data_IF_641661373103
#
_entry.id   IF_641661373103
#
_cell.length_a   1.000
_cell.length_b   1.000
_cell.length_c   1.000
_cell.angle_alpha   90.00
_cell.angle_beta   90.00
_cell.angle_gamma   90.00
#
_symmetry.space_group_name_H-M   'P 1'
#
loop_
_entity.id
_entity.type
_entity.pdbx_description
1 polymer ?
#
# COMPACT_ATOMS: atom_id res chain seq x y z
N UNK A 1 -11.72 21.28 30.88
CA UNK A 1 -10.16 20.55 30.47
C UNK A 1 -10.25 19.92 29.06
N UNK A 2 -10.80 20.79 27.75
CA UNK A 2 -10.77 19.89 26.61
C UNK A 2 -9.75 19.64 25.91
N UNK A 3 -8.99 17.90 25.82
CA UNK A 3 -8.66 17.38 25.24
C UNK A 3 -9.00 17.97 23.92
N UNK A 4 -7.73 18.81 23.11
CA UNK A 4 -7.71 19.33 22.07
C UNK A 4 -7.89 17.91 20.87
N UNK A 5 -8.45 17.31 19.96
CA UNK A 5 -8.48 16.80 19.39
C UNK A 5 -7.53 16.35 18.55
N UNK A 6 -6.11 15.73 18.51
CA UNK A 6 -5.13 15.35 17.76
C UNK A 6 -6.20 15.13 16.21
N UNK A 7 -5.93 16.68 15.32
CA UNK A 7 -6.10 16.82 13.86
C UNK A 7 -5.81 14.65 13.00
N UNK A 8 -6.98 14.30 13.29
CA UNK A 8 -6.70 12.78 12.43
C UNK A 8 -5.70 13.23 11.05
N UNK A 9 -4.63 12.54 11.00
CA UNK A 9 -3.65 12.61 10.17
C UNK A 9 -4.35 11.73 8.84
N UNK A 10 -4.87 12.29 8.51
CA UNK A 10 -5.41 11.38 6.83
C UNK A 10 -4.40 10.71 6.26
N UNK A 11 -4.77 9.12 6.18
CA UNK A 11 -3.51 8.13 6.08
C UNK A 11 -2.65 8.93 4.68
N UNK A 12 -1.49 8.88 5.11
CA UNK A 12 -0.37 9.84 4.59
C UNK A 12 -0.27 9.00 2.85
N UNK A 13 -0.61 9.02 1.40
CA UNK A 13 -0.99 8.59 0.63
C UNK A 13 0.93 8.52 0.65
N UNK A 14 0.78 6.99 -0.75
CA UNK A 14 2.05 6.44 -0.16
C UNK A 14 2.90 7.24 -1.05
N UNK A 15 2.47 8.36 -2.31
CA UNK A 15 2.75 9.48 -2.82
C UNK A 15 3.73 10.06 -2.62
N UNK A 16 2.97 10.24 -1.26
CA UNK A 16 3.30 12.23 -0.46
C UNK A 16 4.50 11.54 0.85
N UNK A 17 4.52 10.31 0.55
CA UNK A 17 5.82 9.50 2.29
C UNK A 17 7.04 10.27 2.01
N UNK A 18 7.48 10.19 0.33
CA UNK A 18 8.64 10.87 -0.09
C UNK A 18 9.22 12.25 1.08
N UNK A 19 8.01 13.00 0.82
CA UNK A 19 8.18 14.59 0.87
C UNK A 19 7.84 14.74 2.46
N UNK A 20 7.02 13.99 3.08
CA UNK A 20 6.96 14.12 4.50
C UNK A 20 8.85 13.40 5.04
N UNK A 21 8.80 12.59 4.50
CA UNK A 21 10.25 11.95 5.34
C UNK A 21 11.86 13.10 4.68
N UNK A 22 11.64 13.51 3.43
CA UNK A 22 12.21 14.76 3.45
C UNK A 22 12.34 15.81 4.81
N UNK A 23 10.70 16.30 4.88
CA UNK A 23 10.48 16.80 6.06
C UNK A 23 10.70 16.77 7.31
N UNK A 24 10.95 15.40 7.55
CA UNK A 24 11.64 14.77 8.85
C UNK A 24 12.91 14.72 8.88
N UNK A 25 13.75 14.64 8.46
CA UNK A 25 14.97 14.89 7.80
C UNK A 25 15.67 16.14 8.16
N UNK A 26 15.01 17.10 7.69
CA UNK A 26 15.24 18.63 7.87
C UNK A 26 15.50 18.71 9.17
N UNK A 27 14.22 18.01 10.14
CA UNK A 27 13.97 18.01 11.20
C UNK A 27 14.47 17.40 12.34
N UNK A 28 15.48 16.63 11.98
CA UNK A 28 16.57 16.06 12.35
C UNK A 28 17.21 17.18 12.60
N UNK A 29 17.91 17.02 11.57
CA UNK A 29 18.91 18.00 11.30
C UNK A 29 18.80 19.82 11.94
N UNK A 30 18.10 19.80 12.56
CA UNK A 30 18.27 21.21 13.85
C UNK A 30 18.42 20.87 14.97
N UNK A 31 18.18 19.84 14.97
CA UNK A 31 18.79 18.78 16.58
C UNK A 31 20.30 17.98 16.50
N UNK A 32 20.69 17.89 15.05
CA UNK A 32 21.90 17.30 15.56
C UNK A 32 22.31 15.98 14.82
N UNK A 33 20.85 15.52 14.06
CA UNK A 33 20.91 14.21 14.05
C UNK A 33 20.88 13.90 12.29
N UNK A 34 22.29 13.70 12.04
CA UNK A 34 22.86 13.64 10.58
C UNK A 34 22.07 12.54 10.08
N UNK A 35 22.90 11.66 11.07
CA UNK A 35 22.71 10.42 10.35
C UNK A 35 21.66 9.49 10.34
N UNK A 36 20.53 10.36 11.45
CA UNK A 36 19.48 9.69 10.99
C UNK A 36 18.44 10.57 10.16
N UNK A 37 19.01 11.72 9.80
CA UNK A 37 18.51 12.28 8.91
C UNK A 37 19.05 11.90 7.02
N UNK A 38 20.40 11.50 7.21
CA UNK A 38 20.71 11.04 5.96
C UNK A 38 20.06 9.28 5.88
N UNK A 39 19.52 8.53 6.43
CA UNK A 39 18.58 7.26 6.78
C UNK A 39 17.69 7.47 6.07
N UNK A 40 16.58 8.31 6.73
CA UNK A 40 15.25 8.28 6.08
C UNK A 40 15.36 9.46 4.68
N UNK A 41 15.93 9.96 4.36
CA UNK A 41 16.40 10.67 3.14
C UNK A 41 16.73 9.52 2.08
N UNK A 42 17.75 8.32 2.73
CA UNK A 42 17.80 7.21 1.75
C UNK A 42 16.41 6.49 1.25
N UNK A 43 15.60 5.65 2.41
CA UNK A 43 14.30 5.57 2.80
C UNK A 43 13.35 5.84 1.60
N UNK A 44 13.64 7.63 1.37
CA UNK A 44 12.75 8.44 0.56
C UNK A 44 13.12 8.16 -0.43
N UNK A 45 14.26 8.35 -1.78
CA UNK A 45 14.99 8.02 -2.32
C UNK A 45 14.80 6.58 -3.03
N UNK A 46 14.75 5.60 -2.06
CA UNK A 46 14.19 4.13 -2.38
C UNK A 46 12.61 4.17 -2.68
N UNK A 47 12.00 4.79 -2.35
CA UNK A 47 10.96 4.71 -2.47
C UNK A 47 10.33 5.21 -3.71
N UNK A 48 10.95 6.31 -3.93
CA UNK A 48 10.64 7.21 -4.68
C UNK A 48 11.32 6.49 -6.04
N UNK A 49 12.58 5.72 -5.93
CA UNK A 49 13.11 4.79 -7.39
C UNK A 49 11.83 3.75 -7.72
N UNK A 50 11.39 3.45 -6.95
CA UNK A 50 10.34 1.97 -6.56
C UNK A 50 9.48 1.93 -7.16
N UNK A 51 8.25 3.29 -7.36
CA UNK A 51 7.60 4.32 -7.13
C UNK A 51 7.42 4.23 -8.63
N UNK A 52 8.76 4.82 -9.40
CA UNK A 52 9.53 5.08 -10.56
C UNK A 52 9.32 3.92 -11.63
N UNK A 53 9.70 2.86 -10.85
CA UNK A 53 10.03 1.57 -11.66
C UNK A 53 8.45 1.03 -11.46
N UNK A 54 7.62 0.64 -11.11
CA UNK A 54 6.10 0.68 -10.52
C UNK A 54 5.33 1.53 -11.90
N UNK A 55 5.53 2.06 -12.26
CA UNK A 55 5.12 3.27 -12.81
C UNK A 55 5.41 3.12 -14.52
N UNK A 56 6.76 2.39 -14.51
CA UNK A 56 7.38 2.07 -15.75
C UNK A 56 6.88 0.80 -16.55
N UNK A 57 6.35 -0.12 -15.00
CA UNK A 57 5.80 -1.69 -15.22
C UNK A 57 5.21 -1.48 -16.82
N UNK A 58 5.32 -2.31 -17.73
CA UNK A 58 4.34 -2.70 -18.66
C UNK A 58 3.82 -3.99 -18.85
N UNK A 59 2.54 -3.83 -18.63
CA UNK A 59 1.36 -5.40 -19.01
C UNK A 59 0.95 -5.33 -20.30
N UNK A 60 0.82 -6.69 -20.60
CA UNK A 60 -0.11 -6.94 -21.64
C UNK A 60 -1.30 -7.07 -21.13
N UNK A 61 -2.70 -6.85 -22.66
CA UNK A 61 -3.76 -6.38 -22.21
C UNK A 61 -4.71 -7.74 -21.24
N UNK A 62 -4.09 -8.56 -21.06
CA UNK A 62 -4.67 -9.51 -20.25
C UNK A 62 -3.94 -8.90 -18.84
N UNK A 63 -2.92 -9.07 -18.50
CA UNK A 63 -2.71 -8.75 -16.90
C UNK A 63 -3.07 -7.32 -16.71
N UNK A 64 -3.08 -6.08 -17.73
CA UNK A 64 -4.03 -5.24 -17.52
C UNK A 64 -5.42 -5.46 -17.56
N UNK A 65 -5.90 -6.19 -17.88
CA UNK A 65 -7.14 -6.46 -17.56
C UNK A 65 -7.49 -6.84 -16.14
N UNK A 66 -6.48 -7.45 -15.95
CA UNK A 66 -6.76 -7.99 -13.96
C UNK A 66 -6.55 -7.09 -13.15
N UNK A 67 -5.19 -6.09 -13.51
CA UNK A 67 -4.94 -4.88 -12.97
C UNK A 67 -6.06 -3.87 -13.00
N UNK A 68 -6.76 -3.29 -13.67
CA UNK A 68 -7.69 -2.02 -13.95
C UNK A 68 -9.15 -2.25 -13.75
N UNK A 69 -9.67 -3.26 -13.83
CA UNK A 69 -10.98 -4.40 -13.47
C UNK A 69 -11.35 -3.77 -15.18
N UNK A 70 -10.93 -3.88 -16.01
CA UNK A 70 -11.59 -3.51 -17.43
C UNK A 70 -11.22 -5.17 -18.06
N UNK A 71 -12.17 -5.04 -19.44
CA UNK A 71 -11.99 -6.15 -19.72
C UNK A 71 -11.15 -5.79 -21.44
N UNK A 72 -10.37 -7.17 -21.31
CA UNK A 72 -8.79 -6.94 -23.05
C UNK A 72 -9.80 -5.80 -23.91
N UNK A 73 -10.74 -6.43 -24.05
CA UNK A 73 -11.02 -5.71 -25.48
C UNK A 73 -11.22 -4.34 -25.29
N UNK A 74 -12.19 -3.69 -24.12
CA UNK A 74 -12.25 -2.42 -23.77
C UNK A 74 -11.16 -1.83 -23.62
N UNK A 75 -9.85 -2.50 -23.44
CA UNK A 75 -8.68 -1.72 -23.23
C UNK A 75 -8.01 -1.80 -24.35
N UNK A 76 -7.63 -3.05 -25.28
CA UNK A 76 -7.71 -3.00 -26.63
C UNK A 76 -8.16 -1.85 -27.55
N UNK A 77 -9.64 -1.69 -27.17
CA UNK A 77 -9.87 -0.56 -28.29
C UNK A 77 -9.57 0.43 -27.76
N UNK A 78 -9.49 0.82 -26.15
CA UNK A 78 -8.43 2.79 -25.64
C UNK A 78 -7.32 2.62 -26.57
N UNK A 79 -6.34 1.34 -26.66
CA UNK A 79 -5.54 1.61 -27.36
C UNK A 79 -5.34 1.92 -28.70
N UNK A 80 -6.17 1.27 -29.37
CA UNK A 80 -6.85 1.32 -30.90
C UNK A 80 -7.27 3.11 -31.15
N UNK A 81 -8.06 3.77 -30.27
CA UNK A 81 -7.82 5.07 -30.03
C UNK A 81 -7.30 5.78 -29.93
N UNK A 82 -6.11 5.41 -29.34
CA UNK A 82 -5.05 6.34 -29.11
C UNK A 82 -5.36 7.30 -27.77
N UNK A 83 -6.35 6.41 -27.35
CA UNK A 83 -6.78 7.33 -25.64
C UNK A 83 -5.44 6.47 -24.82
N UNK A 84 -5.04 5.25 -24.41
CA UNK A 84 -4.08 4.85 -23.98
C UNK A 84 -2.74 4.45 -25.00
N UNK A 85 -1.27 4.78 -24.80
CA UNK A 85 -0.41 4.92 -24.96
C UNK A 85 0.22 3.56 -25.15
N UNK A 86 0.16 3.15 -26.64
CA UNK A 86 1.25 1.61 -26.84
C UNK A 86 2.73 1.55 -26.61
N UNK A 87 2.38 1.14 -25.63
CA UNK A 87 4.19 0.83 -24.61
C UNK A 87 4.81 -0.74 -25.60
N UNK A 88 4.24 -1.17 -26.21
CA UNK A 88 4.50 -2.63 -26.85
C UNK A 88 4.57 -2.43 -28.63
N UNK A 89 5.03 -3.12 -29.46
CA UNK A 89 4.51 -3.20 -30.54
C UNK A 89 3.57 -3.21 -31.21
N UNK A 90 3.31 -2.84 -32.63
CA UNK A 90 2.00 -2.39 -33.44
C UNK A 90 1.65 -4.67 -33.22
N UNK A 91 0.61 -4.72 -33.49
CA UNK A 91 -0.28 -6.22 -33.17
C UNK A 91 -0.19 -7.07 -31.88
N UNK A 92 0.92 -6.43 -30.73
CA UNK A 92 1.27 -7.11 -29.31
C UNK A 92 1.16 -5.58 -28.53
N UNK A 93 -0.04 -4.81 -28.50
CA UNK A 93 -0.02 -3.88 -27.58
C UNK A 93 0.07 -4.03 -26.30
N UNK A 94 0.77 -3.47 -25.48
CA UNK A 94 1.16 -3.13 -23.99
C UNK A 94 0.63 -2.31 -23.06
N UNK A 95 0.60 -1.80 -22.19
CA UNK A 95 0.01 -0.80 -21.26
C UNK A 95 1.30 -0.31 -20.18
N UNK A 96 1.78 1.10 -19.98
CA UNK A 96 2.33 1.08 -19.03
C UNK A 96 1.43 1.30 -17.30
N UNK A 97 1.16 0.71 -16.24
CA UNK A 97 1.01 0.80 -15.01
C UNK A 97 0.25 2.30 -14.95
N UNK A 98 1.14 3.24 -15.12
CA UNK A 98 0.69 4.41 -14.74
C UNK A 98 -0.48 5.03 -15.97
N UNK A 99 -0.21 4.09 -17.07
CA UNK A 99 -1.56 4.33 -17.91
C UNK A 99 -2.63 3.55 -17.75
N UNK A 100 -3.09 2.25 -17.25
CA UNK A 100 -4.08 2.00 -16.88
C UNK A 100 -4.97 2.49 -15.89
N UNK A 101 -5.93 2.62 -16.92
CA UNK A 101 -7.44 3.65 -16.54
C UNK A 101 -7.96 2.31 -14.97
N UNK A 102 -7.73 3.04 -13.73
CA UNK A 102 -8.44 2.24 -12.31
C UNK A 102 -10.58 2.55 -12.14
N UNK A 103 -10.42 1.28 -12.71
CA UNK A 103 -11.58 1.13 -12.42
C UNK A 103 -12.17 1.72 -11.08
N UNK A 104 -13.01 2.86 -10.65
CA UNK A 104 -13.43 2.87 -9.25
C UNK A 104 -13.74 1.82 -8.74
N UNK A 105 -13.41 1.18 -7.53
CA UNK A 105 -13.85 -0.17 -7.10
C UNK A 105 -15.48 -0.05 -6.59
N UNK A 106 -15.90 -0.66 -7.30
CA UNK A 106 -17.25 -1.13 -7.69
C UNK A 106 -17.71 -1.80 -5.81
N UNK A 107 -18.19 -1.08 -4.71
CA UNK A 107 -18.19 -0.88 -4.04
C UNK A 107 -18.54 -2.70 -3.33
N UNK A 108 -18.17 -2.95 -2.05
CA UNK A 108 -17.27 -3.73 -0.96
C UNK A 108 -16.97 -5.26 -0.96
N UNK A 109 -15.82 -5.27 -2.27
CA UNK A 109 -15.75 -6.56 -1.43
C UNK A 109 -15.02 -6.85 -0.20
N UNK A 110 -15.55 -6.40 0.85
CA UNK A 110 -15.50 -6.84 2.42
C UNK A 110 -16.07 -7.87 2.63
N UNK A 111 -15.81 -8.77 1.74
CA UNK A 111 -16.16 -10.24 2.28
C UNK A 111 -15.20 -11.51 2.75
N UNK A 112 -14.22 -11.33 2.08
CA UNK A 112 -13.13 -12.46 2.22
C UNK A 112 -11.79 -12.11 3.07
N UNK A 113 -11.61 -11.22 3.63
CA UNK A 113 -10.79 -10.62 4.49
C UNK A 113 -11.27 -10.72 6.07
N UNK A 114 -12.53 -10.15 6.44
CA UNK A 114 -13.30 -9.91 7.55
C UNK A 114 -13.18 -11.56 8.50
N UNK A 115 -12.44 -12.46 8.16
CA UNK A 115 -11.99 -13.78 8.69
C UNK A 115 -11.36 -13.99 9.55
N UNK A 116 -10.11 -13.17 9.61
CA UNK A 116 -9.13 -13.08 10.66
C UNK A 116 -9.33 -12.46 11.52
N UNK A 117 -10.06 -13.24 12.01
CA UNK A 117 -10.22 -13.42 13.55
C UNK A 117 -9.66 -11.83 14.86
N UNK A 118 -10.71 -10.87 14.97
CA UNK A 118 -10.71 -9.84 15.89
C UNK A 118 -10.50 -11.18 17.60
N UNK A 119 -9.09 -10.96 17.96
CA UNK A 119 -9.08 -11.24 19.17
C UNK A 119 -9.44 -10.06 19.58
N UNK A 120 -10.29 -10.62 20.66
CA UNK A 120 -10.04 -8.91 21.61
C UNK A 120 -8.82 -9.48 22.60
N UNK A 121 -8.21 -8.29 23.47
CA UNK A 121 -7.43 -8.27 24.25
C UNK A 121 -8.03 -8.89 25.81
N UNK A 122 -9.44 -9.37 26.00
CA UNK A 122 -10.30 -10.16 26.59
C UNK A 122 -9.73 -11.70 26.77
N UNK A 123 -10.02 -11.91 25.61
CA UNK A 123 -9.97 -13.13 24.69
C UNK A 123 -8.37 -13.54 24.74
N UNK A 124 -7.59 -12.52 24.50
CA UNK A 124 -5.89 -13.10 25.04
C UNK A 124 -5.97 -13.12 26.29
N UNK A 125 -6.10 -12.14 27.52
CA UNK A 125 -6.11 -12.50 28.57
C UNK A 125 -6.38 -13.82 28.89
N UNK A 126 -7.64 -14.07 28.80
CA UNK A 126 -8.33 -15.28 29.10
C UNK A 126 -7.64 -16.62 28.60
N UNK A 127 -7.05 -16.58 27.65
CA UNK A 127 -6.15 -17.73 27.05
C UNK A 127 -4.75 -17.71 27.95
N UNK A 128 -4.33 -16.58 28.11
CA UNK A 128 -3.00 -16.44 29.14
C UNK A 128 -3.30 -17.48 30.55
N UNK A 129 -4.74 -17.18 31.43
CA UNK A 129 -5.28 -17.57 32.43
C UNK A 129 -6.01 -19.10 32.60
N UNK A 130 -6.21 -19.54 31.39
CA UNK A 130 -6.74 -21.04 30.86
C UNK A 130 -5.66 -21.86 30.78
N UNK A 131 -4.52 -20.99 30.27
CA UNK A 131 -2.94 -22.24 30.10
C UNK A 131 -2.41 -22.19 31.63
N UNK A 132 -2.29 -21.28 32.02
CA UNK A 132 -1.42 -20.94 33.42
C UNK A 132 -2.32 -21.99 34.37
N UNK A 133 -3.66 -22.63 34.16
CA UNK A 133 -3.98 -23.41 35.19
C UNK A 133 -3.67 -24.82 34.81
N UNK A 134 -3.55 -24.91 33.54
CA UNK A 134 -3.23 -26.73 33.56
C UNK A 134 -1.75 -27.26 34.28
N UNK A 135 -1.14 -26.26 34.01
CA UNK A 135 0.28 -26.67 34.89
C UNK A 135 0.81 -26.82 35.99
N UNK A 136 -0.69 -26.54 36.66
CA UNK A 136 -0.86 -26.73 38.51
C UNK A 136 -1.15 -27.98 38.91
N UNK A 137 -1.04 -29.36 38.50
CA UNK A 137 -1.42 -30.56 39.22
C UNK A 137 -0.51 -31.70 38.83
N UNK A 138 0.72 -31.51 39.28
CA UNK A 138 1.00 -33.03 39.24
C UNK A 138 2.41 -32.76 40.46
N UNK A 139 1.66 -32.75 41.79
CA UNK A 139 2.89 -33.17 43.01
C UNK A 139 1.63 -33.59 43.74
N UNK A 140 2.12 -35.00 44.66
CA UNK A 140 2.12 -36.06 45.17
C UNK A 140 2.57 -37.41 44.68
#
# INVERSE_FOLDING_TARGET
MTRKRRKQTEPASVEGLPDDWRKQAKALRRYGGETPAVAIERCADDLEATMREQDETTFSLVEAAHESGYSKDHLGRLVREGKIPNAGRPNAPRILRRHLPLKAPSGPRLAESAARRDVSNEQIVQSIIRRGMEDGTHET
#
